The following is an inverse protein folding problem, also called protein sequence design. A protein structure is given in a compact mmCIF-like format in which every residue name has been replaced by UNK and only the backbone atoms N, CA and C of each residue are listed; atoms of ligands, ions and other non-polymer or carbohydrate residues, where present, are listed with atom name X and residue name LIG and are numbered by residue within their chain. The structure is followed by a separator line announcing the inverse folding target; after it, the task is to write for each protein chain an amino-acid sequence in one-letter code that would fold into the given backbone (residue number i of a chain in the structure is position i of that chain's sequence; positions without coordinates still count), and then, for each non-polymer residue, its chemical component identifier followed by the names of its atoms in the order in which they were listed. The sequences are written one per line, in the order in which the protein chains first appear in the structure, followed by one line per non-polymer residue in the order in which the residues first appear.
data_IF_739818424459
#
_entry.id   IF_739818424459
#
_cell.length_a   1.000
_cell.length_b   1.000
_cell.length_c   1.000
_cell.angle_alpha   90.00
_cell.angle_beta   90.00
_cell.angle_gamma   90.00
#
_symmetry.space_group_name_H-M   'P 1'
#
loop_
_entity.id
_entity.type
_entity.pdbx_description
1 polymer ?
#
# COMPACT_ATOMS: atom_id res chain seq x y z
N UNK A 1 -14.92 -6.90 4.55
CA UNK A 1 -15.92 -6.44 5.37
C UNK A 1 -16.03 -7.05 6.03
N UNK A 2 -15.27 -6.35 7.34
CA UNK A 2 -15.27 -6.69 8.26
C UNK A 2 -16.90 -7.13 9.25
N UNK A 3 -17.20 -8.63 9.56
CA UNK A 3 -18.48 -8.82 9.69
C UNK A 3 -19.42 -8.15 10.56
N UNK A 4 -20.99 -7.62 10.04
CA UNK A 4 -21.60 -6.77 10.37
C UNK A 4 -22.66 -7.38 11.30
N UNK A 5 -22.00 -8.29 12.22
CA UNK A 5 -22.51 -8.76 13.86
C UNK A 5 -21.80 -8.70 15.07
N UNK A 6 -22.49 -7.90 16.14
CA UNK A 6 -22.15 -7.44 17.27
C UNK A 6 -20.58 -7.58 17.67
N UNK A 7 -20.07 -6.59 17.47
CA UNK A 7 -19.14 -5.85 17.88
C UNK A 7 -17.99 -5.18 17.04
N UNK A 8 -18.61 -3.86 16.49
CA UNK A 8 -18.56 -3.23 15.71
C UNK A 8 -17.00 -2.34 16.22
N UNK A 9 -15.57 -2.83 16.24
CA UNK A 9 -14.31 -2.48 16.11
C UNK A 9 -14.56 -0.86 15.96
N UNK A 10 -14.71 -0.21 16.93
CA UNK A 10 -14.74 1.82 16.75
C UNK A 10 -13.08 1.74 16.26
N UNK A 11 -12.97 2.35 15.18
CA UNK A 11 -11.82 2.47 15.13
C UNK A 11 -11.79 4.32 14.99
N UNK A 12 -10.33 4.54 15.73
CA UNK A 12 -10.45 5.89 16.07
C UNK A 12 -9.20 6.92 15.66
N UNK A 13 -8.91 8.02 14.84
CA UNK A 13 -7.83 8.44 14.71
C UNK A 13 -6.86 9.10 15.84
N UNK A 14 -5.89 7.89 15.91
CA UNK A 14 -4.95 7.87 16.49
C UNK A 14 -3.79 9.40 16.90
N UNK A 15 -4.09 9.77 15.52
CA UNK A 15 -3.21 11.11 15.76
C UNK A 15 -4.49 12.23 15.15
N UNK A 16 -3.99 13.62 15.07
CA UNK A 16 -4.51 15.03 14.93
C UNK A 16 -3.93 16.06 14.20
N UNK A 17 -2.80 15.47 13.18
CA UNK A 17 -1.82 16.60 12.80
C UNK A 17 -2.20 17.60 11.96
N UNK A 18 -1.44 18.45 11.26
CA UNK A 18 -1.84 19.42 10.05
C UNK A 18 -1.58 18.33 9.20
N UNK A 19 -1.56 18.40 7.79
CA UNK A 19 -1.35 18.26 6.75
C UNK A 19 -0.05 18.14 6.83
N UNK A 20 0.26 19.22 6.55
CA UNK A 20 1.92 19.55 6.39
C UNK A 20 3.35 18.76 7.62
N UNK A 21 2.62 18.80 8.92
CA UNK A 21 3.18 17.85 9.51
C UNK A 21 3.01 16.30 9.33
N UNK A 22 2.19 16.10 8.67
CA UNK A 22 1.75 14.68 8.68
C UNK A 22 2.99 14.37 7.56
N UNK A 23 3.00 15.42 6.00
CA UNK A 23 3.85 14.88 5.43
C UNK A 23 5.17 14.89 5.16
N UNK A 24 5.98 15.94 6.70
CA UNK A 24 7.39 16.19 7.36
C UNK A 24 7.21 14.58 8.09
N UNK A 25 6.83 13.73 8.79
CA UNK A 25 6.65 13.11 9.42
C UNK A 25 6.92 11.78 8.55
N UNK A 26 5.94 11.96 7.43
CA UNK A 26 6.14 10.24 6.24
C UNK A 26 7.60 10.39 5.60
N UNK A 27 8.20 11.90 5.35
CA UNK A 27 9.39 12.18 4.55
C UNK A 27 10.24 11.78 5.32
N UNK A 28 10.62 12.16 6.82
CA UNK A 28 11.20 11.87 8.03
C UNK A 28 10.95 10.26 7.89
N UNK A 29 10.49 9.26 7.97
CA UNK A 29 10.57 7.78 8.01
C UNK A 29 10.28 7.29 7.01
N UNK A 30 10.82 7.76 5.72
CA UNK A 30 10.74 7.15 4.06
C UNK A 30 10.95 5.46 4.68
N UNK A 31 12.15 5.86 4.60
CA UNK A 31 13.34 4.53 4.82
C UNK A 31 13.17 3.47 5.62
N UNK A 32 12.56 4.05 6.46
CA UNK A 32 11.66 2.97 7.16
C UNK A 32 10.39 2.40 6.63
N UNK A 33 9.40 3.60 6.40
CA UNK A 33 8.27 2.53 5.47
C UNK A 33 8.92 1.84 4.09
N UNK A 34 9.73 2.22 3.20
CA UNK A 34 10.08 1.56 2.42
C UNK A 34 10.73 -0.21 3.00
N UNK A 35 11.28 -0.18 3.93
CA UNK A 35 12.12 -1.08 4.71
C UNK A 35 10.81 -1.85 5.17
N UNK A 36 9.66 -1.35 5.59
CA UNK A 36 8.87 -2.57 6.06
C UNK A 36 7.86 -2.88 5.05
N UNK A 37 7.49 -2.03 3.81
CA UNK A 37 6.95 -2.80 2.59
C UNK A 37 7.49 -3.40 1.86
N UNK A 38 8.96 -3.74 2.06
CA UNK A 38 9.51 -4.91 0.98
C UNK A 38 10.17 -5.89 1.83
N UNK A 39 9.93 -5.40 3.37
CA UNK A 39 9.79 -7.19 4.01
C UNK A 39 8.64 -7.31 3.88
N UNK A 40 7.34 -7.04 3.84
CA UNK A 40 5.94 -7.16 4.10
C UNK A 40 5.95 -8.38 2.30
N UNK A 41 6.85 -7.69 1.69
CA UNK A 41 6.65 -8.79 0.20
C UNK A 41 7.83 -9.98 0.13
N UNK A 42 8.44 -10.10 1.52
CA UNK A 42 9.37 -11.24 1.67
C UNK A 42 11.02 -10.89 1.03
N UNK A 43 10.85 -9.78 0.64
CA UNK A 43 12.40 -9.34 0.18
C UNK A 43 13.24 -9.34 1.88
N UNK A 44 14.48 -10.05 1.67
CA UNK A 44 15.11 -10.59 2.69
C UNK A 44 16.35 -9.09 2.89
N UNK A 45 15.88 -7.46 2.91
CA UNK A 45 16.07 -6.64 3.28
C UNK A 45 16.54 -5.96 4.39
N UNK A 46 17.53 -5.77 4.88
CA UNK A 46 18.15 -4.84 5.95
C UNK A 46 17.75 -3.03 5.90
N UNK A 47 17.45 -2.85 7.02
CA UNK A 47 17.30 -1.23 7.48
C UNK A 47 18.63 -0.50 6.02
N UNK A 48 19.90 -0.81 6.53
CA UNK A 48 20.87 -0.43 6.31
C UNK A 48 21.05 -0.44 4.56
N UNK A 49 20.61 -1.27 4.49
CA UNK A 49 20.77 -2.02 2.48
C UNK A 49 19.74 -1.18 2.18
N UNK A 50 18.20 -0.74 2.42
CA UNK A 50 17.34 0.07 2.17
C UNK A 50 17.60 1.51 2.08
N UNK A 51 18.70 1.68 2.73
CA UNK A 51 19.11 2.99 3.20
C UNK A 51 20.06 3.33 2.14
N UNK A 52 20.95 2.58 1.66
CA UNK A 52 21.68 2.51 1.00
C UNK A 52 21.53 2.44 -0.59
N UNK A 53 20.31 1.87 -0.88
CA UNK A 53 19.43 1.61 -2.37
C UNK A 53 19.01 3.01 -2.46
N UNK A 54 18.34 3.42 -1.43
CA UNK A 54 17.64 4.74 -1.80
C UNK A 54 18.68 5.93 -2.07
N UNK A 55 19.83 5.89 -1.60
CA UNK A 55 20.92 6.67 -1.94
C UNK A 55 21.57 6.13 -2.74
N UNK A 56 21.31 5.44 -3.67
CA UNK A 56 22.33 5.21 -5.21
C UNK A 56 22.92 3.93 -4.86
N UNK A 57 23.73 3.54 -4.03
CA UNK A 57 24.73 2.61 -3.57
C UNK A 57 23.67 1.29 -3.98
N UNK A 58 25.39 0.35 -4.33
CA UNK A 58 24.89 -1.38 -4.83
C UNK A 58 25.21 -1.44 -3.19
N UNK A 59 24.68 -2.56 -3.28
CA UNK A 59 24.36 -3.59 -2.12
C UNK A 59 24.33 -5.39 -3.03
N UNK A 60 25.18 -6.21 -1.82
CA UNK A 60 25.45 -7.16 -2.50
C UNK A 60 24.06 -7.81 -1.78
N UNK A 61 23.96 -9.01 -2.38
CA UNK A 61 23.07 -10.35 -1.87
C UNK A 61 21.73 -10.24 -2.22
N UNK A 62 21.30 -8.89 -2.94
CA UNK A 62 20.10 -8.77 -3.34
C UNK A 62 20.16 -8.90 -4.98
N UNK A 63 19.17 -10.01 -5.61
CA UNK A 63 18.76 -9.58 -6.95
C UNK A 63 18.58 -8.55 -7.69
N UNK A 64 18.59 -8.42 -9.20
CA UNK A 64 18.28 -7.15 -10.10
C UNK A 64 16.70 -6.50 -9.35
N UNK A 65 15.44 -7.23 -9.20
CA UNK A 65 14.35 -7.10 -9.17
C UNK A 65 13.93 -6.54 -8.13
N UNK A 66 14.40 -7.38 -6.56
CA UNK A 66 14.49 -7.01 -5.77
C UNK A 66 15.18 -5.04 -4.93
N UNK A 67 16.14 -5.05 -5.55
CA UNK A 67 16.66 -3.83 -5.90
C UNK A 67 15.50 -2.82 -6.65
N UNK A 68 14.84 -3.15 -7.79
CA UNK A 68 14.54 -2.28 -8.52
C UNK A 68 13.02 -2.49 -7.56
N UNK A 69 12.28 -3.28 -6.85
CA UNK A 69 11.10 -3.06 -5.94
C UNK A 69 11.76 -2.16 -4.88
N UNK A 70 12.76 -2.26 -4.38
CA UNK A 70 12.61 -1.03 -3.41
C UNK A 70 13.27 0.53 -4.30
N UNK A 71 13.48 0.73 -4.99
CA UNK A 71 13.33 1.45 -5.81
C UNK A 71 12.54 2.43 -6.44
N UNK A 72 11.18 1.57 -7.17
CA UNK A 72 9.47 1.45 -7.39
C UNK A 72 9.20 2.24 -5.91
N UNK A 73 9.28 1.55 -4.67
CA UNK A 73 8.37 1.90 -3.77
C UNK A 73 9.26 3.54 -2.92
N UNK A 74 10.29 3.97 -3.32
CA UNK A 74 10.78 5.19 -3.08
C UNK A 74 10.01 5.99 -4.17
N UNK A 75 9.71 5.84 -5.58
CA UNK A 75 9.29 6.57 -6.18
C UNK A 75 8.55 6.55 -5.93
N UNK A 76 7.15 5.47 -5.97
CA UNK A 76 6.13 6.17 -5.39
C UNK A 76 5.74 6.58 -4.82
N UNK A 77 6.84 6.56 -3.53
CA UNK A 77 6.38 7.60 -2.07
C UNK A 77 6.47 8.96 -2.58
N UNK A 78 7.46 9.10 -3.64
CA UNK A 78 7.35 10.87 -4.36
C UNK A 78 6.40 11.24 -4.62
N UNK A 79 6.04 10.22 -5.58
CA UNK A 79 4.72 10.66 -6.42
C UNK A 79 3.37 10.92 -5.10
N UNK A 80 3.27 10.18 -4.31
CA UNK A 80 2.53 10.49 -3.14
C UNK A 80 2.34 11.56 -2.52
N UNK A 81 3.75 11.94 -2.42
CA UNK A 81 3.97 13.95 -1.95
C UNK A 81 3.58 14.57 -2.85
N UNK A 82 4.03 14.08 -4.54
CA UNK A 82 3.55 15.26 -4.77
C UNK A 82 2.20 15.44 -5.62
N UNK A 83 1.81 14.08 -5.51
CA UNK A 83 -0.07 14.26 -5.97
C UNK A 83 -1.15 14.54 -4.39
N UNK A 84 -0.22 14.99 -3.24
CA UNK A 84 -1.33 15.71 -2.14
C UNK A 84 -2.47 16.39 -2.56
N UNK A 85 -2.42 17.68 -3.39
CA UNK A 85 -3.61 18.08 -4.13
C UNK A 85 -4.65 17.71 -5.30
N UNK A 86 -4.34 16.36 -5.17
CA UNK A 86 -5.42 15.51 -5.90
C UNK A 86 -6.43 14.94 -4.70
N UNK A 87 -7.71 15.27 -5.80
CA UNK A 87 -8.87 15.14 -4.32
C UNK A 87 -8.84 14.17 -3.84
N UNK A 88 -8.45 12.59 -4.15
CA UNK A 88 -8.83 11.73 -3.71
C UNK A 88 -8.54 9.97 -4.38
N UNK A 89 -8.01 9.08 -3.32
CA UNK A 89 -7.48 7.82 -3.96
C UNK A 89 -8.53 7.09 -4.51
N UNK A 90 -8.67 8.04 -5.75
CA UNK A 90 -9.98 6.71 -6.75
C UNK A 90 -8.95 5.74 -7.58
N UNK A 91 -10.19 4.87 -8.10
CA UNK A 91 -9.40 3.75 -8.68
C UNK A 91 -8.23 4.11 -9.90
N UNK A 92 -8.60 4.85 -10.65
CA UNK A 92 -7.31 5.03 -11.21
C UNK A 92 -6.10 5.99 -10.44
N UNK A 93 -6.09 6.65 -9.55
CA UNK A 93 -5.00 6.63 -8.33
C UNK A 93 -4.42 5.62 -8.09
N UNK A 94 -5.08 4.40 -7.76
CA UNK A 94 -4.86 3.41 -7.01
C UNK A 94 -4.24 2.44 -8.38
N UNK A 95 -4.70 2.41 -9.74
CA UNK A 95 -4.01 1.60 -10.72
C UNK A 95 -2.16 2.46 -11.28
N UNK A 96 -2.45 3.73 -11.04
CA UNK A 96 -0.95 4.43 -11.10
C UNK A 96 -0.23 4.35 -10.34
N UNK A 97 -0.14 3.95 -8.69
CA UNK A 97 0.43 3.80 -7.67
C UNK A 97 0.97 2.51 -8.38
N UNK A 98 -0.08 1.56 -8.17
CA UNK A 98 0.56 -0.04 -8.93
C UNK A 98 1.39 -0.27 -10.07
N UNK A 99 1.49 1.14 -11.50
CA UNK A 99 2.11 0.68 -12.23
C UNK A 99 3.35 1.58 -11.99
N UNK A 100 3.47 2.17 -10.94
CA UNK A 100 4.86 2.71 -10.41
C UNK A 100 4.99 1.62 -9.59
N UNK A 101 4.96 1.10 -8.11
CA UNK A 101 4.94 -0.44 -7.92
C UNK A 101 5.87 -1.56 -9.02
N UNK A 102 5.05 -1.94 -9.91
CA UNK A 102 5.42 -2.61 -10.50
C UNK A 102 6.20 -2.12 -12.17
N UNK A 103 6.71 -1.21 -12.09
CA UNK A 103 7.82 -0.89 -13.12
C UNK A 103 8.92 -1.48 -13.43
N UNK A 104 8.97 -2.27 -14.28
CA UNK A 104 10.20 -3.05 -14.69
C UNK A 104 9.88 -4.44 -13.91
N UNK A 105 9.58 -5.11 -13.43
CA UNK A 105 9.14 -6.47 -12.72
C UNK A 105 8.58 -7.18 -13.62
N UNK A 106 7.43 -6.31 -13.54
CA UNK A 106 6.32 -7.18 -14.64
C UNK A 106 5.46 -6.04 -15.53
N UNK A 107 4.83 -6.90 -16.71
CA UNK A 107 4.15 -6.59 -17.51
C UNK A 107 2.58 -6.41 -16.97
N UNK A 108 1.92 -5.31 -17.62
CA UNK A 108 0.54 -4.89 -17.23
C UNK A 108 0.72 -4.28 -15.81
N UNK A 109 1.78 -3.91 -15.48
CA UNK A 109 1.97 -3.02 -13.69
C UNK A 109 0.70 -2.20 -14.19
N UNK A 110 -0.25 -1.17 -13.04
CA UNK A 110 -1.59 -0.94 -13.47
C UNK A 110 -2.90 -1.20 -14.01
N UNK A 111 -2.82 -2.41 -14.37
CA UNK A 111 -4.08 -3.01 -15.18
C UNK A 111 -4.32 -3.68 -14.26
N UNK A 112 -5.81 -4.06 -14.18
CA UNK A 112 -6.38 -5.05 -13.36
C UNK A 112 -6.26 -6.38 -14.19
N UNK A 113 -6.16 -7.37 -13.46
CA UNK A 113 -5.65 -8.65 -13.90
C UNK A 113 -6.46 -9.53 -14.71
N UNK A 114 -6.73 -9.86 -15.78
CA UNK A 114 -7.50 -10.75 -16.18
C UNK A 114 -7.81 -12.35 -16.26
N UNK A 115 -6.77 -13.23 -15.56
CA UNK A 115 -5.95 -14.41 -14.68
C UNK A 115 -6.61 -14.20 -13.74
N UNK A 116 -6.86 -15.82 -13.22
CA UNK A 116 -7.24 -15.82 -11.57
C UNK A 116 -5.47 -16.51 -10.89
N UNK A 117 -5.68 -15.87 -9.75
CA UNK A 117 -4.56 -15.89 -9.22
C UNK A 117 -4.78 -16.22 -7.28
N UNK A 118 -4.19 -17.01 -6.99
CA UNK A 118 -4.15 -17.68 -5.68
C UNK A 118 -3.14 -16.82 -4.33
N UNK A 119 -3.71 -16.72 -3.60
CA UNK A 119 -3.20 -15.80 -2.26
C UNK A 119 -2.60 -17.18 -1.68
N UNK A 120 -1.46 -17.22 -1.26
CA UNK A 120 -0.68 -17.93 -0.36
C UNK A 120 -1.30 -17.94 0.73
N UNK A 121 -1.61 -19.59 1.41
CA UNK A 121 -2.28 -19.59 2.58
C UNK A 121 -3.34 -19.89 2.79
N UNK A 122 -4.40 -19.08 1.75
CA UNK A 122 -6.01 -18.88 2.06
C UNK A 122 -6.47 -20.23 1.05
N UNK A 123 -7.76 -20.83 1.70
CA UNK A 123 -8.17 -21.87 0.83
C UNK A 123 -8.91 -21.33 -0.33
N UNK A 124 -9.63 -19.83 -0.72
CA UNK A 124 -10.42 -18.97 -1.28
C UNK A 124 -9.57 -18.50 -2.42
N UNK A 125 -10.33 -18.24 -3.70
CA UNK A 125 -9.71 -17.43 -4.29
C UNK A 125 -10.71 -16.39 -4.89
N UNK A 126 -9.57 -15.24 -4.92
CA UNK A 126 -10.50 -14.40 -5.06
C UNK A 126 -10.90 -13.62 -6.85
N UNK A 127 -12.57 -13.63 -7.37
CA UNK A 127 -12.92 -13.93 -7.96
C UNK A 127 -12.08 -12.51 -9.57
N UNK A 128 -12.19 -13.24 -10.60
CA UNK A 128 -11.78 -11.52 -11.49
C UNK A 128 -12.45 -10.06 -10.92
N UNK A 129 -11.16 -9.28 -11.38
CA UNK A 129 -11.76 -7.85 -10.93
C UNK A 129 -13.00 -7.34 -12.22
N UNK A 130 -13.75 -6.59 -11.87
CA UNK A 130 -14.89 -6.14 -12.26
C UNK A 130 -14.45 -4.66 -12.12
N UNK A 131 -14.40 -3.86 -13.30
CA UNK A 131 -13.64 -2.37 -13.02
C UNK A 131 -15.24 -1.15 -12.55
N UNK A 132 -16.24 -1.54 -13.19
CA UNK A 132 -17.53 -1.06 -12.07
C UNK A 132 -17.72 -1.32 -11.07
N UNK A 133 -17.58 -2.49 -10.90
CA UNK A 133 -17.80 -3.39 -9.58
C UNK A 133 -16.78 -2.11 -8.71
N UNK A 134 -15.30 -2.23 -8.85
CA UNK A 134 -14.50 -2.21 -8.33
C UNK A 134 -14.35 -0.36 -7.95
N UNK A 135 -14.82 0.16 -8.69
CA UNK A 135 -15.08 1.81 -9.03
C UNK A 135 -16.28 2.34 -7.61
N UNK A 136 -17.34 1.64 -7.69
CA UNK A 136 -18.55 1.85 -6.85
C UNK A 136 -18.31 0.43 -5.33
N UNK A 137 -17.12 0.11 -5.06
CA UNK A 137 -17.15 -0.59 -3.55
C UNK A 137 -15.69 0.32 -3.36
N UNK A 138 -14.86 1.03 -4.04
CA UNK A 138 -14.16 2.22 -3.21
C UNK A 138 -14.64 3.32 -3.24
N UNK A 139 -15.79 3.89 -3.72
CA UNK A 139 -16.77 5.11 -3.77
C UNK A 139 -17.46 4.62 -2.24
N UNK A 140 -17.85 3.49 -2.05
CA UNK A 140 -19.02 3.34 -0.68
C UNK A 140 -17.52 3.54 0.36
N UNK A 141 -15.96 3.02 0.45
CA UNK A 141 -15.15 2.58 1.29
C UNK A 141 -14.91 4.27 1.40
N UNK A 142 -14.49 5.17 0.42
CA UNK A 142 -14.96 6.86 0.84
C UNK A 142 -15.75 7.52 1.59
N UNK A 143 -16.85 6.75 1.35
CA UNK A 143 -18.22 7.59 2.80
C UNK A 143 -17.85 7.13 4.08
N UNK A 144 -17.10 6.85 4.21
CA UNK A 144 -16.56 6.35 5.86
C UNK A 144 -15.91 7.45 6.02
N UNK A 145 -16.45 8.15 6.82
CA UNK A 145 -15.93 9.05 7.53
C UNK A 145 -14.79 9.58 8.30
N UNK A 146 -14.21 8.23 9.44
CA UNK A 146 -12.87 8.36 9.72
C UNK A 146 -12.04 8.24 8.76
N UNK A 147 -10.71 9.15 8.85
CA UNK A 147 -9.80 8.85 7.95
C UNK A 147 -8.71 7.21 8.09
N UNK A 148 -8.81 7.19 9.59
CA UNK A 148 -8.28 5.82 9.95
C UNK A 148 -8.57 4.74 9.53
N UNK A 149 -9.91 4.50 9.94
CA UNK A 149 -10.66 3.31 9.45
C UNK A 149 -11.07 3.38 8.08
N UNK A 150 -11.31 4.51 6.98
CA UNK A 150 -11.12 4.25 5.42
C UNK A 150 -10.03 3.60 5.22
N UNK A 151 -9.01 4.45 5.42
CA UNK A 151 -7.76 4.32 5.24
C UNK A 151 -7.36 2.38 4.99
N UNK A 152 -7.97 1.81 6.53
CA UNK A 152 -7.44 0.64 7.06
C UNK A 152 -8.50 -0.48 6.00
N UNK A 153 -9.44 -0.04 5.61
CA UNK A 153 -10.56 -0.47 4.70
C UNK A 153 -10.11 -0.34 3.43
N UNK A 154 -9.99 0.78 2.75
CA UNK A 154 -9.34 0.63 1.82
C UNK A 154 -7.84 -0.18 1.57
N UNK A 155 -6.69 -0.72 2.23
CA UNK A 155 -5.88 -1.15 2.67
C UNK A 155 -6.05 -2.59 2.49
N UNK A 156 -7.03 -3.13 3.24
CA UNK A 156 -7.60 -4.63 3.21
C UNK A 156 -8.54 -4.71 2.15
N UNK A 157 -9.30 -4.17 1.38
CA UNK A 157 -9.86 -4.27 0.30
C UNK A 157 -8.95 -4.36 -1.04
N UNK A 158 -7.92 -3.74 -1.16
CA UNK A 158 -7.06 -3.87 -2.00
C UNK A 158 -6.32 -5.59 -1.81
N UNK A 159 -5.48 -5.75 -0.98
CA UNK A 159 -4.64 -6.68 -0.75
C UNK A 159 -5.97 -7.84 -0.36
N UNK A 160 -7.38 -7.97 -0.41
CA UNK A 160 -8.25 -9.39 -0.87
C UNK A 160 -8.47 -9.31 -1.85
N UNK A 161 -9.07 -8.08 -2.72
CA UNK A 161 -9.55 -8.36 -4.18
C UNK A 161 -8.82 -8.70 -4.95
N UNK A 162 -7.36 -8.41 -4.57
CA UNK A 162 -6.04 -8.67 -5.83
C UNK A 162 -6.31 -8.43 -7.22
N UNK A 163 -6.20 -6.86 -7.17
CA UNK A 163 -7.04 -6.26 -8.22
C UNK A 163 -5.65 -6.53 -9.48
N UNK A 164 -4.91 -6.49 -9.14
CA UNK A 164 -3.67 -6.62 -9.86
C UNK A 164 -2.61 -7.88 -9.98
N UNK A 165 -2.30 -8.55 -10.75
CA UNK A 165 -1.52 -9.53 -10.68
C UNK A 165 -0.42 -9.70 -10.01
N UNK A 166 0.34 -8.58 -9.20
CA UNK A 166 1.09 -8.58 -8.81
C UNK A 166 1.43 -6.70 -7.76
N UNK A 167 2.22 -6.66 -6.83
CA UNK A 167 2.23 -5.36 -5.88
C UNK A 167 1.00 -5.08 -5.27
N UNK A 168 -0.23 -5.53 -4.92
CA UNK A 168 -1.18 -5.60 -3.98
C UNK A 168 -1.09 -4.99 -3.04
N UNK A 169 -0.27 -6.02 -2.13
CA UNK A 169 0.43 -5.35 -0.87
C UNK A 169 1.27 -4.02 -0.93
N UNK A 170 1.87 -3.71 -1.37
CA UNK A 170 2.70 -2.47 -1.69
C UNK A 170 1.74 -1.18 -2.01
N UNK A 171 1.07 -1.73 -3.02
CA UNK A 171 0.03 -0.68 -3.64
C UNK A 171 -1.05 -0.25 -2.50
N UNK A 172 -1.69 -1.23 -2.05
CA UNK A 172 -2.67 -1.31 -0.83
C UNK A 172 -2.02 -0.24 0.67
N UNK A 173 -0.78 -0.25 1.03
CA UNK A 173 -0.31 0.06 2.16
C UNK A 173 0.07 1.71 1.69
N UNK A 174 0.66 1.85 0.62
CA UNK A 174 1.22 3.39 -0.06
C UNK A 174 -0.04 4.10 -0.31
N UNK A 175 -1.35 3.85 -1.01
CA UNK A 175 -2.82 3.65 -0.81
C UNK A 175 -3.49 4.79 0.36
N UNK A 176 -3.47 3.56 1.15
CA UNK A 176 -3.35 3.77 2.64
C UNK A 176 -3.34 4.81 3.46
N UNK A 177 -1.81 5.08 3.34
CA UNK A 177 -1.10 6.36 3.68
C UNK A 177 -0.97 7.86 3.20
N UNK A 178 -1.62 7.73 1.92
CA UNK A 178 -2.15 8.47 0.93
C UNK A 178 -3.14 9.05 2.05
N UNK A 179 -4.01 8.45 2.38
CA UNK A 179 -5.18 9.03 2.98
C UNK A 179 -5.12 9.40 4.29
N UNK A 180 -4.42 8.78 5.12
CA UNK A 180 -3.59 9.15 6.34
C UNK A 180 -3.16 10.56 6.49
N UNK A 181 -2.04 10.96 5.22
CA UNK A 181 -1.25 11.90 5.40
C UNK A 181 -2.21 13.37 4.86
N UNK A 182 -3.12 13.15 3.93
CA UNK A 182 -4.05 14.08 3.67
C UNK A 182 -5.02 14.50 5.21
N UNK A 183 -5.49 13.64 5.67
CA UNK A 183 -5.73 13.66 6.97
C UNK A 183 -5.41 14.24 8.21
N UNK A 184 -3.70 14.08 8.38
CA UNK A 184 -3.18 14.29 9.64
C UNK A 184 -3.66 12.88 10.76
N UNK A 185 -3.89 11.79 9.33
CA UNK A 185 -4.18 10.87 11.23
C UNK A 185 -2.79 10.16 11.19
N UNK A 186 -1.44 10.33 10.90
CA UNK A 186 -0.41 9.65 11.02
C UNK A 186 0.06 8.82 9.97
N UNK A 187 0.81 7.70 9.97
CA UNK A 187 1.17 6.70 9.10
C UNK A 187 0.27 5.53 9.47
N UNK A 188 0.51 3.98 8.78
CA UNK A 188 0.66 2.94 8.66
C UNK A 188 1.04 1.90 7.94
N UNK A 189 1.92 1.00 9.16
CA UNK A 189 2.62 -0.19 8.14
C UNK A 189 2.94 -1.19 9.03
N UNK A 190 3.01 -2.27 8.61
CA UNK A 190 3.00 -3.58 9.41
C UNK A 190 4.27 -3.81 9.50
N UNK A 191 4.67 -3.85 11.22
CA UNK A 191 6.00 -4.38 11.81
C UNK A 191 6.65 -5.34 11.07
N UNK A 192 8.19 -5.32 11.06
CA UNK A 192 8.66 -6.47 10.67
C UNK A 192 8.32 -8.30 11.71
N UNK A 193 8.21 -7.55 12.94
CA UNK A 193 7.65 -8.53 13.89
C UNK A 193 6.44 -9.48 13.69
N UNK A 194 5.71 -8.26 12.80
CA UNK A 194 4.29 -8.72 13.63
C UNK A 194 3.86 -9.65 12.03
N UNK A 195 4.93 -9.26 10.38
CA UNK A 195 4.53 -10.02 9.30
C UNK A 195 3.82 -11.44 9.70
N UNK A 196 4.36 -12.15 10.24
CA UNK A 196 3.76 -13.72 10.52
C UNK A 196 2.27 -13.56 10.80
N UNK A 197 2.11 -13.07 11.61
CA UNK A 197 0.85 -12.63 11.81
C UNK A 197 -0.46 -11.89 11.01
N UNK A 198 0.49 -11.08 10.37
CA UNK A 198 -0.62 -10.53 9.60
C UNK A 198 -0.72 -11.02 7.74
N UNK A 199 0.09 -12.70 7.89
CA UNK A 199 -0.34 -13.15 6.47
C UNK A 199 -1.54 -13.87 6.84
N UNK A 200 -2.84 -12.76 5.96
CA UNK A 200 -3.98 -13.27 5.59
C UNK A 200 -4.30 -14.72 4.56
#
# INVERSE_FOLDING_TARGET
MLNRGDNMIQIYDKFSLSKDNNIFLAKRNIIDNIYKSARLEGIAVTFSQTYAICNGANVANLSVDEVVAINNLKRAWQFIFDTMEYPKVDFAFICQVNQIVGSGLYNNAGFLRSIPVSIGGASWQPNLPIKPDIIDEINEIHNIENATHRAIDLMLYIMQKQMFLDGNKRTATLCANRILIENGAGLINIKVEDIDEFKI
#
